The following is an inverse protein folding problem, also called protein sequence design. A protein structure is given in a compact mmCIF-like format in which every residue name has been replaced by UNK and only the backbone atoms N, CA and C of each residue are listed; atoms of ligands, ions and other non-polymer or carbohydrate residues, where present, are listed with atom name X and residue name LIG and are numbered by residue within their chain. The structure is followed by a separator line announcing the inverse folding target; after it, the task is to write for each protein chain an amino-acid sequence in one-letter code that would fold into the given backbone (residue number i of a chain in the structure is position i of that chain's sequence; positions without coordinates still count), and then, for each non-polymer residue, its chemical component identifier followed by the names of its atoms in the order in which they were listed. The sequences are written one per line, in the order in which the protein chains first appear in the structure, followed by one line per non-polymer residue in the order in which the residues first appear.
data_IF_866080597985
#
_entry.id   IF_866080597985
#
_cell.length_a   1.000
_cell.length_b   1.000
_cell.length_c   1.000
_cell.angle_alpha   90.00
_cell.angle_beta   90.00
_cell.angle_gamma   90.00
#
_symmetry.space_group_name_H-M   'P 1'
#
loop_
_entity.id
_entity.type
_entity.pdbx_description
1 polymer ?
#
# COMPACT_ATOMS: atom_id res chain seq x y z
N UNK A 1 -13.71 -5.36 16.93
CA UNK A 1 -12.18 -4.79 16.34
C UNK A 1 -11.27 -4.43 17.29
N UNK A 2 -10.50 -4.43 17.06
CA UNK A 2 -9.35 -3.85 18.16
C UNK A 2 -8.79 -2.73 17.26
N UNK A 3 -8.65 -1.36 17.55
CA UNK A 3 -7.98 -0.78 16.56
C UNK A 3 -6.90 -0.60 15.84
N UNK A 4 -6.00 -1.24 16.63
CA UNK A 4 -4.66 -1.67 15.71
C UNK A 4 -4.80 -3.09 14.65
N UNK A 5 -5.43 -3.66 14.55
CA UNK A 5 -5.65 -4.62 13.28
C UNK A 5 -7.13 -3.86 12.53
N UNK A 6 -7.99 -2.84 12.97
CA UNK A 6 -8.48 -2.20 12.04
C UNK A 6 -7.99 -1.06 11.36
N UNK A 7 -6.61 -0.51 12.17
CA UNK A 7 -5.73 0.24 10.86
C UNK A 7 -5.23 -0.64 10.06
N UNK A 8 -4.47 -1.27 10.47
CA UNK A 8 -3.98 -2.54 9.20
C UNK A 8 -4.94 -2.70 8.01
N UNK A 9 -6.54 -2.40 8.17
CA UNK A 9 -7.17 -2.51 6.87
C UNK A 9 -6.63 -1.71 5.41
N UNK A 10 -6.33 -0.78 6.15
CA UNK A 10 -6.35 0.81 5.78
C UNK A 10 -4.82 0.60 4.72
N UNK A 11 -4.94 0.66 3.14
CA UNK A 11 -3.87 0.50 2.25
C UNK A 11 -2.72 1.63 2.74
N UNK A 12 -1.61 1.24 3.17
CA UNK A 12 -0.40 1.94 3.44
C UNK A 12 -0.25 1.89 5.04
N UNK A 13 -0.83 1.54 5.55
CA UNK A 13 -0.86 1.24 7.22
C UNK A 13 -0.53 -0.24 7.45
N UNK A 14 0.98 -0.62 7.92
CA UNK A 14 1.38 -1.87 8.71
C UNK A 14 1.40 -1.91 10.03
N UNK A 15 1.49 -3.23 10.94
CA UNK A 15 1.55 -3.38 12.11
C UNK A 15 2.30 -2.64 12.81
N UNK A 16 3.68 -2.32 12.35
CA UNK A 16 4.28 -0.50 12.90
C UNK A 16 3.74 0.42 13.22
N UNK A 17 3.33 0.78 11.73
CA UNK A 17 2.98 1.99 11.96
C UNK A 17 1.31 1.99 12.27
N UNK A 18 0.40 1.05 12.65
CA UNK A 18 -0.30 0.97 13.78
C UNK A 18 -0.24 1.36 14.79
N UNK A 19 0.96 0.58 15.26
CA UNK A 19 1.26 0.78 16.59
C UNK A 19 1.69 2.19 17.24
N UNK A 20 2.35 2.51 15.94
CA UNK A 20 2.90 4.16 16.32
C UNK A 20 1.56 5.22 16.33
N UNK A 21 0.68 4.84 15.15
CA UNK A 21 -0.63 6.11 15.44
C UNK A 21 -1.42 5.86 16.48
N UNK A 22 -1.64 4.81 17.20
CA UNK A 22 -1.80 4.25 18.97
C UNK A 22 -1.40 5.25 19.77
N UNK A 23 0.19 4.46 19.98
CA UNK A 23 0.83 5.41 20.65
C UNK A 23 0.92 6.88 20.44
N UNK A 24 1.36 7.53 19.57
CA UNK A 24 0.63 9.06 19.49
C UNK A 24 -0.89 9.35 20.10
N UNK A 25 -1.58 8.95 19.39
CA UNK A 25 -2.67 9.38 20.00
C UNK A 25 -2.89 8.75 21.58
N UNK A 26 -2.16 8.19 22.15
CA UNK A 26 -2.50 8.08 23.79
C UNK A 26 -3.59 6.46 23.91
N UNK A 27 -3.66 5.82 23.00
CA UNK A 27 -4.36 4.46 22.54
C UNK A 27 -3.80 3.24 22.69
N UNK A 28 -4.48 2.53 23.51
CA UNK A 28 -4.05 1.03 23.68
C UNK A 28 -4.22 -0.08 22.33
N UNK A 29 -3.51 0.03 21.25
CA UNK A 29 -3.88 -0.92 19.94
C UNK A 29 -5.08 -1.88 20.31
N UNK A 30 -5.18 -2.78 21.64
CA UNK A 30 -6.31 -3.47 21.68
C UNK A 30 -7.64 -3.28 22.32
N UNK A 31 -7.80 -2.12 22.37
CA UNK A 31 -9.22 -1.13 22.29
C UNK A 31 -10.15 -1.59 21.32
N UNK A 32 -11.16 -1.44 21.41
CA UNK A 32 -12.03 -1.96 20.41
C UNK A 32 -12.53 -0.56 20.08
N UNK A 33 -13.23 -0.98 18.54
CA UNK A 33 -12.79 0.61 17.82
C UNK A 33 -14.65 0.84 18.38
N UNK A 34 -15.17 0.25 19.13
CA UNK A 34 -16.78 0.39 19.60
C UNK A 34 -16.51 1.06 20.54
N UNK A 35 -15.39 1.33 21.08
CA UNK A 35 -15.35 1.78 22.69
C UNK A 35 -14.31 3.59 22.79
N UNK A 36 -14.21 4.08 21.33
CA UNK A 36 -13.46 4.99 20.92
C UNK A 36 -14.54 5.77 20.57
N UNK A 37 -14.38 7.03 21.61
CA UNK A 37 -14.69 8.54 21.56
C UNK A 37 -14.57 8.73 20.55
N UNK A 38 -15.46 10.02 19.76
CA UNK A 38 -15.11 11.13 18.41
C UNK A 38 -13.90 11.61 18.49
N UNK A 39 -13.82 12.21 19.26
CA UNK A 39 -11.97 13.10 19.24
C UNK A 39 -11.34 12.11 19.35
N UNK A 40 -11.15 11.23 19.51
CA UNK A 40 -10.09 10.05 19.30
C UNK A 40 -10.08 9.17 17.76
N UNK A 41 -11.17 9.44 17.64
CA UNK A 41 -11.11 8.63 15.71
C UNK A 41 -10.75 9.70 14.90
N UNK A 42 -10.98 11.10 14.94
CA UNK A 42 -10.16 12.31 14.60
C UNK A 42 -9.17 12.12 14.53
N UNK A 43 -8.55 12.35 15.61
CA UNK A 43 -7.11 12.38 15.95
C UNK A 43 -6.05 11.14 15.24
N UNK A 44 -7.01 9.91 15.31
CA UNK A 44 -6.68 8.66 14.81
C UNK A 44 -6.24 9.20 13.10
N UNK A 45 -7.46 9.53 12.64
CA UNK A 45 -8.00 9.87 10.90
C UNK A 45 -6.58 11.26 10.70
N UNK A 46 -6.27 11.98 11.59
CA UNK A 46 -4.96 13.09 11.18
C UNK A 46 -3.70 12.43 11.56
N UNK A 47 -3.49 11.76 12.57
CA UNK A 47 -2.50 11.41 12.54
C UNK A 47 -2.09 9.91 11.61
N UNK A 48 -2.92 9.50 10.83
CA UNK A 48 -2.62 8.47 9.62
C UNK A 48 -2.61 9.47 8.40
N UNK A 49 -3.06 10.38 8.19
CA UNK A 49 -2.59 10.69 7.45
C UNK A 49 -1.53 12.09 7.05
N UNK A 50 -0.94 12.40 8.08
CA UNK A 50 0.45 13.01 8.22
C UNK A 50 1.57 11.70 8.50
N UNK A 51 1.50 10.88 8.94
CA UNK A 51 2.83 9.92 9.24
C UNK A 51 3.30 9.79 7.55
N UNK A 52 2.42 9.48 6.92
CA UNK A 52 2.61 8.85 5.14
C UNK A 52 1.45 9.39 4.04
N UNK A 53 1.40 9.17 3.04
CA UNK A 53 0.83 8.90 2.33
C UNK A 53 -0.08 7.51 2.63
N UNK A 54 -1.19 7.34 2.01
CA UNK A 54 -2.12 6.92 2.70
C UNK A 54 -3.83 6.10 1.29
N UNK A 55 -3.74 5.20 1.36
CA UNK A 55 -4.61 4.73 0.14
C UNK A 55 -4.99 5.20 -1.00
N UNK A 56 -5.62 6.27 -1.64
CA UNK A 56 -5.57 7.02 -3.16
C UNK A 56 -3.92 7.72 -3.28
N UNK A 57 -3.98 7.97 -2.12
CA UNK A 57 -2.35 9.31 -2.47
C UNK A 57 -1.04 7.85 -2.79
N UNK A 58 -1.14 7.25 -1.92
CA UNK A 58 -0.37 6.08 -2.00
C UNK A 58 -0.25 5.10 -3.29
N UNK A 59 -0.98 4.95 -3.83
CA UNK A 59 -1.87 4.37 -4.57
C UNK A 59 -1.14 5.07 -6.42
N UNK A 60 -1.52 6.43 -5.89
CA UNK A 60 -1.18 7.31 -7.25
C UNK A 60 0.96 7.83 -7.33
N UNK A 61 0.91 7.63 -5.99
CA UNK A 61 2.67 7.78 -5.68
C UNK A 61 3.46 6.67 -6.62
N UNK A 62 2.76 5.40 -6.09
CA UNK A 62 3.57 4.44 -6.85
C UNK A 62 3.25 4.26 -8.37
N UNK A 63 2.04 4.87 -8.94
CA UNK A 63 1.64 4.48 -10.28
C UNK A 63 2.85 5.81 -10.70
N UNK A 64 2.69 6.96 -10.77
CA UNK A 64 3.49 7.87 -10.85
C UNK A 64 5.26 7.27 -10.60
N UNK A 65 5.92 6.47 -10.14
CA UNK A 65 7.12 5.73 -10.00
C UNK A 65 7.04 5.11 -11.22
N UNK A 66 5.94 4.59 -11.29
CA UNK A 66 6.19 3.30 -12.87
C UNK A 66 6.10 4.09 -14.28
N UNK A 67 5.06 4.78 -14.42
CA UNK A 67 4.92 5.86 -14.94
C UNK A 67 6.18 6.50 -15.30
N UNK A 68 7.03 6.92 -14.48
CA UNK A 68 8.31 7.70 -14.71
C UNK A 68 9.57 6.49 -15.53
N UNK A 69 9.67 5.33 -15.07
CA UNK A 69 10.32 4.43 -15.28
C UNK A 69 9.89 4.53 -16.98
N UNK A 70 8.95 4.23 -17.52
CA UNK A 70 7.83 4.09 -18.86
C UNK A 70 8.86 5.17 -19.40
N UNK A 71 8.34 6.33 -18.97
CA UNK A 71 8.38 7.83 -20.02
C UNK A 71 10.21 7.99 -20.48
N UNK A 72 11.02 7.86 -19.47
CA UNK A 72 12.29 7.71 -19.42
C UNK A 72 12.76 6.73 -20.37
N UNK A 73 12.08 5.92 -20.86
CA UNK A 73 12.51 4.58 -21.83
C UNK A 73 13.35 3.72 -21.29
N UNK A 74 12.91 3.21 -20.13
CA UNK A 74 13.93 2.12 -19.80
C UNK A 74 13.91 1.13 -19.80
N UNK A 75 14.84 0.18 -19.80
CA UNK A 75 14.51 -1.28 -20.21
C UNK A 75 13.47 -1.77 -19.30
N UNK A 76 13.90 -1.55 -17.53
CA UNK A 76 12.58 -2.14 -16.94
C UNK A 76 11.08 -1.19 -17.01
N UNK A 77 11.05 -0.09 -17.26
CA UNK A 77 9.71 0.48 -17.94
C UNK A 77 9.16 -0.58 -18.80
N UNK A 78 9.68 -0.73 -20.05
CA UNK A 78 8.82 -1.57 -21.17
C UNK A 78 8.70 -2.70 -20.65
N UNK A 79 10.18 -3.45 -19.87
CA UNK A 79 9.86 -4.90 -19.23
C UNK A 79 8.28 -5.08 -18.16
N UNK A 80 8.25 -3.29 -17.65
CA UNK A 80 6.72 -3.47 -16.95
C UNK A 80 5.53 -3.42 -17.55
N UNK A 81 5.62 -2.23 -18.37
CA UNK A 81 4.61 -2.46 -19.56
C UNK A 81 4.08 -3.70 -20.51
N UNK A 82 4.75 -4.72 -20.74
CA UNK A 82 4.66 -5.87 -21.36
C UNK A 82 4.38 -7.01 -20.36
N UNK A 83 4.45 -6.74 -19.01
CA UNK A 83 4.54 -7.65 -17.74
C UNK A 83 5.23 -8.53 -17.57
N UNK A 84 6.91 -8.83 -17.89
CA UNK A 84 7.37 -9.36 -18.09
C UNK A 84 8.47 -9.40 -16.91
N UNK A 85 9.09 -10.14 -16.79
CA UNK A 85 9.82 -10.13 -15.53
C UNK A 85 11.37 -8.92 -15.71
N UNK A 86 11.46 -8.39 -14.60
CA UNK A 86 12.22 -6.95 -14.61
C UNK A 86 14.11 -7.61 -14.67
N UNK A 87 14.21 -8.49 -14.01
CA UNK A 87 15.47 -9.00 -13.40
C UNK A 87 15.57 -10.12 -14.36
N UNK A 88 15.64 -10.27 -14.59
CA UNK A 88 16.50 -11.41 -16.14
C UNK A 88 16.07 -12.63 -15.91
N UNK A 89 15.44 -12.95 -15.46
CA UNK A 89 14.82 -14.42 -15.34
C UNK A 89 14.23 -15.04 -16.36
N UNK A 90 14.28 -15.98 -16.71
CA UNK A 90 13.63 -16.84 -17.53
C UNK A 90 11.83 -16.59 -17.90
N UNK A 91 11.46 -16.66 -18.88
CA UNK A 91 10.56 -16.58 -19.06
C UNK A 91 9.53 -17.70 -19.23
N UNK A 92 10.41 -18.96 -19.90
CA UNK A 92 9.85 -20.36 -20.17
C UNK A 92 9.03 -21.14 -19.41
N UNK A 93 9.47 -21.31 -17.99
CA UNK A 93 8.69 -22.10 -16.77
C UNK A 93 8.88 -21.10 -15.82
N UNK A 94 9.22 -20.14 -15.22
CA UNK A 94 8.77 -19.28 -13.93
C UNK A 94 8.27 -18.13 -14.38
N UNK A 95 8.44 -16.96 -13.70
CA UNK A 95 7.62 -16.27 -13.75
C UNK A 95 6.10 -15.92 -13.77
N UNK A 96 5.78 -16.72 -12.87
CA UNK A 96 3.88 -17.02 -12.60
C UNK A 96 3.30 -15.65 -12.04
N UNK A 97 3.74 -14.82 -10.90
CA UNK A 97 4.20 -13.78 -10.69
C UNK A 97 3.41 -12.66 -11.51
N UNK A 98 4.56 -12.31 -12.49
CA UNK A 98 4.14 -11.57 -13.86
C UNK A 98 3.32 -11.86 -14.24
N UNK A 99 3.22 -12.91 -15.31
CA UNK A 99 1.71 -13.37 -15.32
C UNK A 99 0.77 -13.45 -14.95
N UNK A 100 0.23 -13.85 -13.45
CA UNK A 100 -0.67 -13.65 -12.73
C UNK A 100 -1.41 -11.94 -12.95
N UNK A 101 -0.59 -11.24 -12.52
CA UNK A 101 -0.38 -9.51 -12.85
C UNK A 101 -0.75 -8.97 -14.28
N UNK A 102 -0.43 -9.52 -15.46
CA UNK A 102 -0.49 -9.45 -16.62
C UNK A 102 -1.81 -9.86 -16.80
N UNK A 103 -2.84 -10.53 -15.95
CA UNK A 103 -3.96 -11.22 -16.65
C UNK A 103 -5.09 -10.27 -15.84
N UNK A 104 -4.57 -9.82 -14.74
CA UNK A 104 -5.62 -9.01 -13.76
C UNK A 104 -5.94 -7.78 -14.68
N UNK A 105 -4.31 -7.08 -15.35
CA UNK A 105 -4.66 -5.60 -16.15
C UNK A 105 -5.57 -6.04 -17.31
N UNK A 106 -5.48 -6.96 -17.89
CA UNK A 106 -6.16 -7.37 -18.87
C UNK A 106 -7.78 -7.62 -18.42
N UNK A 107 -8.23 -7.82 -17.30
CA UNK A 107 -9.76 -7.68 -17.19
C UNK A 107 -10.08 -6.75 -16.55
N UNK A 108 -9.44 -5.45 -16.46
CA UNK A 108 -9.89 -4.26 -16.36
C UNK A 108 -10.09 -3.34 -17.28
#
# INVERSE_FOLDING_TARGET
MQIGKALQRIYGLGQISSLLICAQCGITSTTRVSDLYGYELESLAEWSQSLKPIQANLKRANQQSLERLVNIGSYRGFRLVQGLPTRGQRTSTNAQTAKRIRRLKKRK
#
